data_IF_988330295384
#
_entry.id   IF_988330295384
#
_cell.length_a   1.000
_cell.length_b   1.000
_cell.length_c   1.000
_cell.angle_alpha   90.00
_cell.angle_beta   90.00
_cell.angle_gamma   90.00
#
_symmetry.space_group_name_H-M   'P 1'
#
loop_
_entity.id
_entity.type
_entity.pdbx_description
1 polymer ?
#
# COMPACT_ATOMS: atom_id res chain seq x y z
N UNK A 1 -18.18 -3.10 15.14
CA UNK A 1 -17.38 -2.69 14.66
C UNK A 1 -15.63 -3.21 14.00
N UNK A 2 -15.24 -3.75 13.24
CA UNK A 2 -13.38 -4.60 13.59
C UNK A 2 -12.74 -3.26 13.41
N UNK A 3 -11.52 -3.26 14.16
CA UNK A 3 -10.14 -2.61 13.63
C UNK A 3 -9.75 -2.99 12.35
N UNK A 4 -8.69 -2.32 11.75
CA UNK A 4 -8.49 -2.51 10.61
C UNK A 4 -6.72 -2.12 10.45
N UNK A 5 -5.74 -2.61 10.92
CA UNK A 5 -4.52 -2.47 10.72
C UNK A 5 -3.61 -2.62 9.76
N UNK A 6 -3.18 -1.63 8.46
CA UNK A 6 -2.49 -1.70 7.59
C UNK A 6 -0.83 -1.88 7.43
N UNK A 7 -0.29 -2.42 7.34
CA UNK A 7 1.05 -2.34 7.88
C UNK A 7 2.04 -2.39 6.49
N UNK A 8 2.72 -1.61 5.88
CA UNK A 8 3.13 -1.36 4.50
C UNK A 8 4.70 -1.46 4.56
N UNK A 9 5.69 -1.64 4.17
CA UNK A 9 7.28 -1.67 4.07
C UNK A 9 7.39 -1.11 3.07
N UNK A 10 8.39 -0.16 2.39
CA UNK A 10 9.02 0.36 1.76
C UNK A 10 9.97 -0.12 1.07
N UNK A 11 10.20 -0.40 -0.26
CA UNK A 11 10.86 -1.11 -0.90
C UNK A 11 11.91 -2.50 -0.66
N UNK A 12 11.03 -3.37 0.53
CA UNK A 12 11.84 -4.39 1.45
C UNK A 12 11.38 -5.29 0.28
N UNK A 13 10.24 -5.39 -0.76
CA UNK A 13 10.11 -6.36 -2.11
C UNK A 13 9.87 -7.88 -0.55
N UNK A 14 9.87 -8.94 -1.39
CA UNK A 14 10.06 -10.30 -1.02
C UNK A 14 10.96 -10.40 -0.11
N UNK A 15 12.13 -9.95 0.25
CA UNK A 15 13.07 -10.57 0.84
C UNK A 15 13.17 -10.91 2.75
N UNK A 16 12.37 -11.42 2.84
CA UNK A 16 12.13 -11.57 4.06
C UNK A 16 12.11 -13.38 4.14
N UNK A 17 12.15 -13.79 5.56
CA UNK A 17 12.27 -15.50 6.03
C UNK A 17 10.96 -16.15 5.79
N UNK A 18 9.97 -15.27 5.74
CA UNK A 18 8.67 -16.67 5.52
C UNK A 18 8.81 -16.78 4.30
N UNK A 19 9.40 -16.16 3.15
CA UNK A 19 9.32 -16.15 1.48
C UNK A 19 10.89 -17.43 1.43
N UNK A 20 11.52 -17.72 2.52
CA UNK A 20 12.67 -18.79 2.17
C UNK A 20 14.15 -17.99 1.76
N UNK A 21 14.06 -16.42 2.26
CA UNK A 21 15.05 -15.50 1.96
C UNK A 21 16.26 -15.52 3.52
N UNK A 22 17.88 -15.91 3.24
CA UNK A 22 18.27 -16.20 5.05
C UNK A 22 18.43 -14.32 5.00
N UNK A 23 16.91 -13.98 5.71
CA UNK A 23 17.70 -12.56 6.27
C UNK A 23 16.72 -13.15 7.33
N UNK A 24 17.49 -12.35 8.70
CA UNK A 24 16.19 -12.74 10.20
C UNK A 24 15.70 -11.97 9.68
N UNK A 25 14.23 -12.70 10.25
CA UNK A 25 12.86 -11.40 10.23
C UNK A 25 11.70 -12.26 10.86
N UNK A 26 12.51 -12.25 12.56
CA UNK A 26 11.88 -13.11 13.49
C UNK A 26 10.10 -12.97 13.50
N UNK A 27 10.06 -11.58 13.70
CA UNK A 27 8.78 -11.33 14.09
C UNK A 27 7.65 -12.08 12.79
N UNK A 28 8.29 -11.31 11.42
CA UNK A 28 7.55 -11.84 10.68
C UNK A 28 7.12 -13.44 10.36
N UNK A 29 8.51 -14.48 10.78
CA UNK A 29 7.85 -15.43 10.63
C UNK A 29 7.33 -16.17 11.67
N UNK A 30 7.44 -15.35 13.09
CA UNK A 30 6.37 -16.04 14.09
C UNK A 30 4.93 -15.75 13.64
N UNK A 31 4.72 -14.41 12.87
CA UNK A 31 3.65 -14.64 12.52
C UNK A 31 2.86 -15.03 11.35
N UNK A 32 3.50 -15.00 10.83
CA UNK A 32 3.60 -16.00 9.05
C UNK A 32 3.08 -17.48 9.61
N UNK A 33 2.99 -17.64 10.96
CA UNK A 33 2.44 -19.17 11.52
C UNK A 33 1.32 -19.12 11.54
N UNK A 34 0.74 -18.08 12.08
CA UNK A 34 -1.00 -17.86 12.50
C UNK A 34 -1.67 -17.49 11.46
N UNK A 35 -0.90 -16.97 9.96
CA UNK A 35 -1.25 -16.23 9.12
C UNK A 35 -1.19 -16.53 7.53
N UNK A 36 -1.95 -15.94 6.80
CA UNK A 36 -2.26 -16.60 5.59
C UNK A 36 -0.99 -15.88 5.36
N UNK A 37 -0.24 -16.64 4.20
CA UNK A 37 0.90 -16.44 3.36
C UNK A 37 0.78 -16.62 2.02
N UNK A 38 0.33 -15.13 1.60
CA UNK A 38 0.53 -15.31 0.06
C UNK A 38 1.83 -14.92 -0.97
N UNK A 39 2.25 -16.28 -0.91
CA UNK A 39 3.09 -16.62 -2.15
C UNK A 39 3.50 -16.11 -3.75
N UNK A 40 2.47 -15.97 -3.96
CA UNK A 40 1.93 -15.07 -5.46
C UNK A 40 1.10 -14.11 -5.65
N UNK A 41 1.85 -12.92 -4.82
CA UNK A 41 1.21 -11.74 -4.59
C UNK A 41 1.74 -10.64 -5.78
N UNK A 42 1.58 -9.97 -6.11
CA UNK A 42 2.21 -8.73 -7.22
C UNK A 42 1.45 -7.77 -6.81
N UNK A 43 2.34 -6.58 -7.35
CA UNK A 43 1.98 -5.10 -7.29
C UNK A 43 1.70 -4.78 -8.81
N UNK A 44 0.97 -3.63 -9.36
CA UNK A 44 0.51 -3.13 -10.45
C UNK A 44 1.05 -2.42 -11.25
N UNK A 45 2.39 -2.04 -10.23
CA UNK A 45 3.32 -1.29 -10.79
C UNK A 45 4.88 -1.31 -9.52
N UNK A 46 6.23 -1.16 -10.63
CA UNK A 46 7.35 -1.49 -9.75
C UNK A 46 7.99 0.15 -9.27
N UNK A 47 7.04 0.92 -9.17
CA UNK A 47 7.23 2.24 -8.90
C UNK A 47 6.19 2.70 -7.85
N UNK A 48 6.78 3.14 -6.53
CA UNK A 48 6.22 3.49 -5.12
C UNK A 48 4.31 4.30 -5.55
N UNK A 49 4.27 5.88 -6.23
CA UNK A 49 3.36 6.33 -6.24
C UNK A 49 2.06 5.42 -6.90
N UNK A 50 2.50 5.05 -8.12
CA UNK A 50 1.48 3.88 -8.58
C UNK A 50 1.19 2.75 -8.11
N UNK A 51 1.75 2.16 -7.61
CA UNK A 51 1.70 0.56 -6.59
C UNK A 51 1.20 0.84 -5.78
N UNK A 52 1.31 2.23 -5.04
CA UNK A 52 0.58 2.47 -3.95
C UNK A 52 -0.86 2.77 -3.82
N UNK A 53 -1.46 4.15 -5.32
CA UNK A 53 -2.21 4.84 -5.86
C UNK A 53 -3.30 3.22 -6.18
N UNK A 54 -2.72 2.40 -7.05
CA UNK A 54 -3.18 0.63 -7.49
C UNK A 54 -3.78 -0.03 -6.34
N UNK A 55 -2.90 -0.44 -5.39
CA UNK A 55 -3.25 -1.06 -3.84
C UNK A 55 -4.30 -0.40 -3.51
N UNK A 56 -4.70 1.03 -2.76
CA UNK A 56 -5.33 1.89 -2.34
C UNK A 56 -6.73 2.49 -2.97
N UNK A 57 -6.72 2.55 -4.26
CA UNK A 57 -8.06 2.43 -5.05
C UNK A 57 -9.05 1.31 -5.72
N UNK A 58 -7.87 0.26 -5.97
CA UNK A 58 -8.12 -1.45 -6.73
C UNK A 58 -8.36 -0.95 -7.68
N UNK A 59 -7.77 -0.34 -8.57
CA UNK A 59 -7.47 -0.04 -10.17
C UNK A 59 -5.72 0.34 -10.47
N UNK A 60 -6.07 0.05 -12.04
CA UNK A 60 -4.56 -0.13 -12.52
C UNK A 60 -3.81 1.49 -12.73
N UNK A 61 -2.86 1.69 -12.85
CA UNK A 61 -2.19 2.98 -12.49
C UNK A 61 -2.57 3.93 -14.15
N UNK A 62 -3.18 3.38 -15.07
CA UNK A 62 -3.59 3.90 -16.25
C UNK A 62 -5.23 4.14 -16.29
N UNK A 63 -6.11 3.46 -15.12
CA UNK A 63 -7.07 3.85 -15.10
C UNK A 63 -7.37 4.86 -13.80
N UNK A 64 -6.37 5.18 -12.85
CA UNK A 64 -6.62 6.02 -11.53
C UNK A 64 -5.24 7.27 -12.20
N UNK A 65 -5.17 7.31 -13.08
CA UNK A 65 -4.24 8.24 -13.12
C UNK A 65 -2.82 8.32 -12.99
N UNK A 66 -2.35 7.92 -12.20
CA UNK A 66 -1.41 7.98 -11.20
C UNK A 66 0.02 6.70 -12.39
N UNK A 67 0.22 7.43 -13.27
CA UNK A 67 1.14 6.83 -14.16
C UNK A 67 2.85 6.95 -13.92
N UNK A 68 3.25 7.75 -12.61
CA UNK A 68 4.39 8.01 -12.21
C UNK A 68 4.48 8.36 -11.01
N UNK A 69 5.70 9.29 -10.28
CA UNK A 69 5.66 9.84 -8.99
C UNK A 69 4.74 11.17 -9.08
N UNK A 70 3.82 10.90 -7.78
CA UNK A 70 3.42 12.00 -7.51
C UNK A 70 4.31 13.76 -7.47
N UNK A 71 5.52 13.55 -7.15
CA UNK A 71 6.15 14.87 -7.14
C UNK A 71 6.57 14.96 -8.12
N UNK A 72 6.38 13.83 -9.04
CA UNK A 72 6.60 14.45 -10.82
C UNK A 72 5.50 15.00 -11.53
N UNK A 73 4.46 15.52 -10.89
CA UNK A 73 2.92 15.99 -11.24
C UNK A 73 2.32 15.06 -11.98
N UNK A 74 2.31 13.43 -11.50
CA UNK A 74 0.89 12.51 -11.56
C UNK A 74 -0.10 13.00 -10.46
N UNK A 75 -1.20 12.96 -10.90
CA UNK A 75 -2.41 13.48 -9.88
C UNK A 75 -3.02 11.98 -9.80
N UNK A 76 -3.40 11.45 -8.58
CA UNK A 76 -4.29 10.28 -8.32
C UNK A 76 -5.87 11.14 -8.29
N UNK A 77 -6.90 10.33 -8.99
CA UNK A 77 -7.49 10.35 -9.02
C UNK A 77 -8.41 9.77 -7.92
N UNK A 78 -8.70 10.13 -6.88
CA UNK A 78 -9.02 9.76 -5.46
C UNK A 78 -10.43 9.62 -4.93
N UNK A 79 -11.58 9.76 -5.98
CA UNK A 79 -12.89 8.96 -5.84
C UNK A 79 -13.53 7.86 -5.14
N UNK A 80 -12.18 6.61 -5.69
CA UNK A 80 -12.28 5.96 -5.41
C UNK A 80 -11.36 4.95 -3.84
N UNK A 81 -10.87 5.82 -3.66
CA UNK A 81 -9.26 5.66 -2.35
C UNK A 81 -10.53 5.20 -1.43
N UNK A 82 -9.79 3.57 -0.99
CA UNK A 82 -9.92 3.39 0.27
C UNK A 82 -10.49 4.13 1.87
N UNK A 83 -9.27 5.08 1.78
CA UNK A 83 -9.85 6.10 2.96
C UNK A 83 -10.69 6.81 2.53
N UNK A 84 -11.58 6.92 1.89
CA UNK A 84 -12.55 7.88 1.93
C UNK A 84 -13.88 6.52 1.54
N UNK A 85 -13.91 5.42 1.25
CA UNK A 85 -14.62 4.66 1.33
C UNK A 85 -14.76 4.57 2.84
N UNK A 86 -13.86 4.23 3.68
CA UNK A 86 -13.92 3.93 4.91
C UNK A 86 -14.70 4.90 5.73
N UNK A 87 -13.93 5.99 5.69
CA UNK A 87 -14.63 7.10 5.94
C UNK A 87 -16.31 7.38 5.95
N UNK A 88 -17.03 7.30 4.75
CA UNK A 88 -17.92 7.19 4.50
C UNK A 88 -18.87 6.06 4.86
N UNK A 89 -18.46 4.92 5.96
CA UNK A 89 -18.41 3.57 6.73
C UNK A 89 -18.21 3.77 8.05
N UNK A 90 -18.08 4.94 8.66
CA UNK A 90 -18.09 5.75 10.04
C UNK A 90 -16.39 4.66 10.40
N UNK A 91 -15.72 4.55 9.59
CA UNK A 91 -14.51 4.47 10.05
C UNK A 91 -13.42 5.42 10.64
N UNK A 92 -12.93 5.95 11.27
CA UNK A 92 -11.81 6.99 11.81
C UNK A 92 -10.59 6.30 11.09
N UNK A 93 -10.05 7.00 10.04
CA UNK A 93 -8.74 6.52 9.45
C UNK A 93 -7.64 7.76 10.25
N UNK A 94 -6.54 6.76 10.09
CA UNK A 94 -4.86 7.87 10.73
C UNK A 94 -4.08 7.09 9.94
N UNK A 95 -2.81 7.72 8.99
CA UNK A 95 -2.10 7.57 8.50
C UNK A 95 -0.77 8.03 9.68
N UNK A 96 -0.34 6.76 9.81
CA UNK A 96 1.60 7.28 10.41
C UNK A 96 2.45 6.50 9.24
N UNK A 97 3.41 7.49 8.88
CA UNK A 97 4.47 7.35 7.77
C UNK A 97 4.23 8.26 6.87
N UNK A 98 4.91 7.33 5.13
CA UNK A 98 4.75 7.95 4.49
C UNK A 98 3.11 7.91 2.92
N UNK A 99 2.91 8.76 2.48
CA UNK A 99 1.55 8.46 1.87
C UNK A 99 1.87 8.05 0.46
N UNK A 100 3.11 8.92 -0.24
CA UNK A 100 3.59 9.05 -1.45
C UNK A 100 2.72 9.32 -2.73
N UNK A 101 1.14 9.51 -2.95
CA UNK A 101 0.11 9.05 -3.29
C UNK A 101 -0.23 10.89 -3.94
N UNK A 102 -0.20 11.28 -2.89
CA UNK A 102 -0.64 12.94 -3.63
C UNK A 102 0.54 13.73 -3.66
N UNK A 103 0.87 14.69 -4.18
CA UNK A 103 2.19 16.18 -4.59
C UNK A 103 2.37 16.65 -3.19
N UNK A 104 3.37 16.89 -2.86
CA UNK A 104 3.52 18.05 -1.74
C UNK A 104 3.01 19.65 -1.45
N UNK A 105 2.12 19.67 -2.37
CA UNK A 105 1.44 20.96 -2.63
C UNK A 105 0.22 21.04 -2.27
N UNK A 106 -0.68 20.25 -1.23
CA UNK A 106 -1.66 21.13 -0.56
C UNK A 106 -1.47 22.04 0.41
N UNK A 107 -1.48 22.91 -0.46
CA UNK A 107 -1.86 24.05 0.62
C UNK A 107 -2.82 24.07 1.73
#
# INVERSE_FOLDING_TARGET
>A
MYHILYIHTHDSGRILSPYGYKVPTPEMESFAKEAAVFRNAYCASPTCSPSRAALLTGTYPHQNGMLGLAQRGFELDCSRHLVQYLNHHDYHTTLCGIQHEVGWYLD
#
